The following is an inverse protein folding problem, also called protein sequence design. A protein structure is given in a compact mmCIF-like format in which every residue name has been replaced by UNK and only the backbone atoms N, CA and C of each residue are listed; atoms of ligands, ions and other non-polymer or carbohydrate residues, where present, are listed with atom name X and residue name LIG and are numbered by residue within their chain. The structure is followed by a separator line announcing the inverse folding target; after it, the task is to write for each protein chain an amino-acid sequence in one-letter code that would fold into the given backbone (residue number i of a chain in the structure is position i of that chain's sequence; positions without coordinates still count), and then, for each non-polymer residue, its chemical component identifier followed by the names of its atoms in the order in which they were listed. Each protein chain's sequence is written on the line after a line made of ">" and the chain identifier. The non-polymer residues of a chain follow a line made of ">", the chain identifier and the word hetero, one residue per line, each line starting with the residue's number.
data_IF_396533164461
#
_entry.id   IF_396533164461
#
_cell.length_a   1.000
_cell.length_b   1.000
_cell.length_c   1.000
_cell.angle_alpha   90.00
_cell.angle_beta   90.00
_cell.angle_gamma   90.00
#
_symmetry.space_group_name_H-M   'P 1'
#
loop_
_entity.id
_entity.type
_entity.pdbx_description
1 polymer ?
#
# COMPACT_ATOMS: atom_id res chain seq x y z
N UNK A 1 -10.85 -0.53 28.24
CA UNK A 1 -9.56 -0.96 27.98
C UNK A 1 -9.48 -0.75 26.53
N UNK A 2 -8.85 -0.20 25.76
CA UNK A 2 -8.60 0.27 24.31
C UNK A 2 -8.15 -0.63 23.59
N UNK A 3 -8.76 -1.25 22.11
CA UNK A 3 -8.16 -2.19 21.66
C UNK A 3 -6.84 -1.76 20.89
N UNK A 4 -5.37 -2.64 20.91
CA UNK A 4 -4.49 -2.49 20.26
C UNK A 4 -3.99 -3.32 19.22
N UNK A 5 -3.10 -2.13 18.16
CA UNK A 5 -2.68 -2.67 16.82
C UNK A 5 -1.63 -2.39 16.38
N UNK A 6 -0.62 -2.75 15.77
CA UNK A 6 0.21 -2.08 14.92
C UNK A 6 -0.27 -0.75 13.80
N UNK A 7 0.93 -0.26 13.41
CA UNK A 7 0.34 1.09 12.33
C UNK A 7 0.06 0.51 11.44
N UNK A 8 1.48 -0.17 11.25
CA UNK A 8 1.47 -0.12 9.39
C UNK A 8 2.44 -1.77 8.89
N UNK A 9 3.56 -1.22 8.26
CA UNK A 9 4.58 -2.58 7.60
C UNK A 9 5.24 -3.32 8.66
N UNK A 10 5.77 -4.54 8.88
CA UNK A 10 6.26 -4.98 9.50
C UNK A 10 8.40 -5.66 8.69
N UNK A 11 9.10 -5.29 8.97
CA UNK A 11 10.10 -5.93 8.60
C UNK A 11 9.91 -7.15 7.73
N UNK A 12 10.80 -6.99 6.53
CA UNK A 12 10.36 -8.47 5.77
C UNK A 12 11.45 -9.48 6.52
N UNK A 13 11.23 -10.25 6.07
CA UNK A 13 12.44 -11.29 6.25
C UNK A 13 13.52 -11.45 5.56
N UNK A 14 14.70 -11.62 6.07
CA UNK A 14 16.11 -11.39 4.93
C UNK A 14 16.01 -13.02 3.87
N UNK A 15 15.29 -13.75 4.19
CA UNK A 15 15.32 -14.77 2.94
C UNK A 15 14.00 -14.29 2.21
N UNK A 16 12.98 -13.31 2.40
CA UNK A 16 11.91 -13.03 1.81
C UNK A 16 12.52 -12.13 0.63
N UNK A 17 13.40 -11.30 1.02
CA UNK A 17 13.84 -10.18 0.35
C UNK A 17 15.01 -9.31 0.29
N UNK A 18 15.74 -8.61 -0.23
CA UNK A 18 16.70 -7.80 -0.01
C UNK A 18 16.45 -6.38 0.93
N UNK A 19 16.70 -6.99 2.05
CA UNK A 19 16.25 -5.15 3.21
C UNK A 19 16.99 -4.34 3.49
N UNK A 20 17.86 -4.02 2.77
CA UNK A 20 19.11 -3.24 2.84
C UNK A 20 18.61 -2.14 1.80
N UNK A 21 17.80 -2.12 0.96
CA UNK A 21 17.32 -1.62 0.02
C UNK A 21 16.24 -1.28 0.21
N UNK A 22 15.95 0.03 0.11
CA UNK A 22 14.68 0.96 -0.28
C UNK A 22 13.57 0.53 -0.93
N UNK A 23 13.80 -0.23 -1.88
CA UNK A 23 13.04 -0.96 -2.45
C UNK A 23 13.41 -2.44 -2.59
N UNK A 24 13.13 -3.12 -1.98
CA UNK A 24 13.89 -4.32 -1.83
C UNK A 24 13.26 -5.43 -2.62
N UNK A 25 14.18 -6.37 -3.10
CA UNK A 25 13.81 -7.16 -4.36
C UNK A 25 13.54 -8.51 -3.50
N UNK A 26 12.52 -9.19 -4.24
CA UNK A 26 12.31 -10.84 -3.74
C UNK A 26 13.74 -11.67 -4.36
N UNK A 27 13.60 -12.39 -3.04
CA UNK A 27 14.83 -13.48 -3.20
C UNK A 27 14.33 -14.65 -4.19
N UNK A 28 12.93 -14.72 -4.68
CA UNK A 28 12.47 -15.75 -5.13
C UNK A 28 11.28 -15.56 -6.17
N UNK A 29 10.97 -16.57 -6.83
CA UNK A 29 10.07 -16.19 -7.97
C UNK A 29 9.22 -17.30 -8.02
N UNK A 30 8.31 -17.22 -8.84
CA UNK A 30 6.90 -18.05 -8.97
C UNK A 30 6.25 -18.80 -7.69
N UNK A 31 6.20 -19.85 -7.86
CA UNK A 31 5.66 -20.30 -6.28
C UNK A 31 5.82 -20.40 -5.47
N UNK A 32 7.91 -20.02 -5.30
CA UNK A 32 8.59 -19.89 -4.01
C UNK A 32 8.54 -19.02 -4.12
N UNK A 33 7.96 -17.75 -4.46
CA UNK A 33 7.96 -16.70 -4.27
C UNK A 33 6.34 -16.61 -2.99
N UNK A 34 5.44 -16.92 -3.57
CA UNK A 34 4.44 -17.32 -3.40
C UNK A 34 4.24 -18.09 -1.99
N UNK A 35 4.72 -19.04 -1.75
CA UNK A 35 5.11 -19.66 -0.57
C UNK A 35 5.84 -18.80 0.92
N UNK A 36 7.37 -18.07 0.40
CA UNK A 36 7.78 -17.10 1.35
C UNK A 36 6.91 -16.38 1.41
N UNK A 37 6.02 -15.68 0.75
CA UNK A 37 5.28 -14.39 1.13
C UNK A 37 3.89 -15.01 2.39
N UNK A 38 3.67 -16.34 2.26
CA UNK A 38 2.32 -16.79 2.53
C UNK A 38 3.22 -17.10 4.28
N UNK A 39 4.62 -17.68 4.42
CA UNK A 39 5.16 -18.21 5.13
C UNK A 39 5.91 -16.63 6.14
N UNK A 40 6.00 -15.62 5.54
CA UNK A 40 6.40 -14.50 6.35
C UNK A 40 5.06 -13.48 6.83
N UNK A 41 3.63 -13.78 5.96
CA UNK A 41 2.94 -13.17 6.80
C UNK A 41 2.42 -14.03 7.92
N UNK A 42 2.30 -15.38 7.31
CA UNK A 42 1.80 -16.26 9.16
C UNK A 42 2.80 -16.09 10.31
N UNK A 43 3.99 -15.94 9.98
CA UNK A 43 4.82 -15.78 11.29
C UNK A 43 4.74 -13.89 12.00
N UNK A 44 4.75 -12.79 11.05
CA UNK A 44 4.13 -11.79 11.84
C UNK A 44 2.58 -12.05 12.13
N UNK A 45 2.04 -12.23 11.63
CA UNK A 45 0.56 -12.89 12.43
C UNK A 45 0.86 -13.31 13.84
N UNK A 46 1.48 -14.12 13.55
CA UNK A 46 1.87 -14.94 14.97
C UNK A 46 2.53 -14.13 16.13
N UNK A 47 3.41 -13.49 15.61
CA UNK A 47 4.24 -12.37 16.72
C UNK A 47 3.59 -11.25 17.05
N UNK A 48 2.31 -10.92 16.23
CA UNK A 48 1.28 -10.28 16.77
C UNK A 48 0.49 -10.68 17.90
N UNK A 49 -0.24 -11.81 17.67
CA UNK A 49 -1.02 -12.73 18.33
C UNK A 49 -0.26 -12.86 19.95
N UNK A 50 1.20 -13.51 19.58
CA UNK A 50 2.23 -13.59 21.03
C UNK A 50 2.46 -12.18 21.46
N UNK A 51 2.27 -11.27 21.14
CA UNK A 51 2.70 -9.91 21.89
C UNK A 51 1.41 -9.56 22.34
N UNK A 52 0.09 -10.90 22.04
CA UNK A 52 -1.54 -9.76 22.84
C UNK A 52 -1.89 -9.13 22.15
N UNK A 53 -1.40 -8.52 21.19
CA UNK A 53 -2.12 -7.45 20.12
C UNK A 53 -4.14 -7.89 19.64
N UNK A 54 -4.77 -7.08 20.17
CA UNK A 54 -6.33 -6.94 19.74
C UNK A 54 -6.79 -7.44 18.55
N UNK A 55 -6.03 -6.11 17.50
CA UNK A 55 -5.89 -6.33 15.87
C UNK A 55 -5.07 -6.77 15.51
N UNK A 56 -4.84 -7.92 14.19
CA UNK A 56 -3.30 -7.90 13.68
C UNK A 56 -3.28 -7.19 12.26
N UNK A 57 -2.52 -7.56 12.00
CA UNK A 57 -2.50 -7.28 9.82
C UNK A 57 -1.47 -8.06 9.70
N UNK A 58 -1.72 -8.23 8.00
CA UNK A 58 -0.36 -9.46 7.01
C UNK A 58 1.11 -8.81 7.62
N UNK A 59 1.61 -7.43 8.33
CA UNK A 59 2.42 -6.90 8.19
C UNK A 59 3.22 -6.49 7.30
N UNK A 60 2.20 -5.73 5.66
CA UNK A 60 2.48 -5.88 4.60
C UNK A 60 3.78 -6.85 3.87
N UNK A 61 3.88 -8.15 4.34
CA UNK A 61 4.58 -9.23 3.61
C UNK A 61 4.54 -9.51 2.09
N UNK A 62 3.06 -9.29 1.81
CA UNK A 62 3.01 -9.66 0.18
C UNK A 62 3.64 -8.67 -0.54
N UNK A 63 3.68 -7.57 -0.54
CA UNK A 63 4.17 -6.28 -1.08
C UNK A 63 5.28 -5.85 -1.11
N UNK A 64 5.76 -5.52 -2.12
CA UNK A 64 7.54 -4.72 -2.45
C UNK A 64 7.52 -3.25 -1.74
N UNK A 65 6.17 -2.64 -2.40
CA UNK A 65 6.54 -1.35 -1.39
C UNK A 65 4.78 -1.46 -1.67
N UNK A 66 4.30 -0.45 -0.56
CA UNK A 66 2.63 0.01 -0.12
C UNK A 66 1.91 0.37 -1.74
N UNK A 67 2.60 1.41 -1.60
CA UNK A 67 2.45 2.66 -3.14
C UNK A 67 2.40 2.01 -4.21
N UNK A 68 3.48 1.41 -4.94
CA UNK A 68 3.85 1.17 -5.99
C UNK A 68 3.10 -0.39 -6.51
N UNK A 69 3.52 -1.14 -5.17
CA UNK A 69 1.86 -2.46 -5.30
C UNK A 69 0.72 -2.19 -5.90
N UNK A 70 0.11 -1.15 -5.33
CA UNK A 70 -1.55 -1.00 -5.84
C UNK A 70 -0.84 -0.45 -7.11
N UNK A 71 0.24 0.57 -7.85
CA UNK A 71 -0.37 1.34 -8.69
C UNK A 71 0.25 0.73 -9.52
N UNK A 72 1.24 -0.63 -9.57
CA UNK A 72 0.98 -1.62 -10.68
C UNK A 72 0.00 -2.20 -11.43
N UNK A 73 -0.59 -2.25 -10.75
CA UNK A 73 -2.49 -3.11 -11.02
C UNK A 73 -3.64 -1.90 -11.54
N UNK A 74 -2.90 -0.79 -11.65
CA UNK A 74 -3.87 0.37 -12.08
C UNK A 74 -3.40 0.68 -13.80
N UNK A 75 -4.25 0.39 -14.74
CA UNK A 75 -4.51 0.85 -15.98
C UNK A 75 -4.10 2.38 -16.12
N UNK A 76 -3.40 2.89 -16.83
CA UNK A 76 -3.51 4.69 -16.72
C UNK A 76 -2.15 5.26 -16.64
N UNK A 77 -0.97 4.09 -16.17
CA UNK A 77 -0.16 4.09 -15.51
C UNK A 77 1.26 3.72 -16.28
N UNK A 78 1.94 4.63 -16.71
CA UNK A 78 3.28 4.48 -17.74
C UNK A 78 4.16 4.38 -16.21
N UNK A 79 4.66 3.45 -16.16
CA UNK A 79 6.12 2.83 -15.15
C UNK A 79 7.56 2.65 -16.40
N UNK A 80 7.02 2.79 -17.50
CA UNK A 80 8.65 2.58 -18.58
C UNK A 80 9.25 4.17 -18.90
N UNK A 81 8.06 4.95 -19.12
CA UNK A 81 8.80 6.44 -19.38
C UNK A 81 8.99 7.11 -17.91
N UNK A 82 9.48 6.80 -16.99
CA UNK A 82 9.38 7.48 -15.93
C UNK A 82 10.05 8.95 -15.70
N UNK A 83 9.37 9.79 -15.08
CA UNK A 83 10.22 11.35 -15.29
C UNK A 83 10.69 11.80 -13.40
N UNK A 84 11.65 12.44 -13.59
CA UNK A 84 12.02 13.14 -12.10
C UNK A 84 10.86 14.18 -11.67
N UNK A 85 10.39 14.12 -10.10
CA UNK A 85 9.77 14.89 -9.68
C UNK A 85 10.01 15.13 -8.05
N UNK A 86 9.96 16.63 -7.83
CA UNK A 86 10.08 16.87 -6.70
C UNK A 86 9.07 16.02 -5.47
N UNK A 87 9.60 15.71 -4.19
CA UNK A 87 8.32 14.49 -3.51
C UNK A 87 8.51 15.57 -1.93
N UNK A 88 7.52 15.80 -1.74
CA UNK A 88 7.09 16.29 -0.04
C UNK A 88 7.79 17.60 0.00
N UNK A 89 6.76 18.09 -1.06
CA UNK A 89 7.58 19.72 -1.15
C UNK A 89 8.79 19.89 -1.60
N UNK A 90 9.44 19.58 -2.81
CA UNK A 90 10.63 19.05 -3.01
C UNK A 90 12.18 18.87 -2.14
N UNK A 91 11.83 18.25 -0.91
CA UNK A 91 13.01 17.41 -0.07
C UNK A 91 13.73 16.77 -0.69
N UNK A 92 13.27 15.80 -1.61
CA UNK A 92 14.23 15.11 -2.66
C UNK A 92 13.81 14.93 -3.83
N UNK A 93 14.55 14.82 -5.10
CA UNK A 93 13.95 14.37 -6.11
C UNK A 93 13.73 12.99 -6.35
N UNK A 94 12.93 12.35 -6.97
CA UNK A 94 12.94 10.67 -7.54
C UNK A 94 11.99 10.50 -8.69
N UNK A 95 12.39 9.66 -9.12
CA UNK A 95 11.92 8.91 -10.53
C UNK A 95 10.69 8.33 -10.51
N UNK A 96 9.50 8.87 -10.59
CA UNK A 96 8.13 8.48 -10.78
C UNK A 96 7.45 8.11 -11.74
N UNK A 97 6.51 6.85 -11.67
CA UNK A 97 5.57 6.85 -13.55
C UNK A 97 4.32 7.80 -13.46
N UNK A 98 4.52 8.14 -14.69
CA UNK A 98 3.36 8.72 -14.90
C UNK A 98 1.92 8.28 -15.14
N UNK A 99 0.87 9.52 -14.99
CA UNK A 99 -0.43 8.75 -15.40
C UNK A 99 -0.86 9.71 -16.61
N UNK A 100 -0.90 8.59 -17.78
CA UNK A 100 -1.15 9.25 -19.15
C UNK A 100 -2.50 8.68 -19.40
N UNK A 101 -3.47 8.21 -19.35
CA UNK A 101 -4.97 7.08 -19.44
C UNK A 101 -5.86 7.44 -17.92
N UNK A 102 -7.14 7.39 -18.19
CA UNK A 102 -7.72 7.48 -17.26
C UNK A 102 -7.55 6.11 -16.02
N UNK A 103 -7.67 6.42 -14.95
CA UNK A 103 -6.75 5.14 -14.32
C UNK A 103 -8.44 4.13 -14.05
N UNK A 104 -7.83 3.20 -14.05
CA UNK A 104 -9.13 1.58 -14.01
C UNK A 104 -7.90 0.99 -12.95
N UNK A 105 -8.43 -0.23 -12.14
CA UNK A 105 -8.19 -1.64 -11.65
C UNK A 105 -7.74 -2.64 -12.89
N UNK A 106 -7.13 -3.40 -13.26
CA UNK A 106 -7.03 -4.34 -13.92
C UNK A 106 -7.50 -5.64 -13.32
N UNK A 107 -8.19 -5.72 -11.80
CA UNK A 107 -8.40 -6.32 -11.29
C UNK A 107 -8.39 -6.28 -9.66
N UNK A 108 -8.79 -7.36 -8.66
CA UNK A 108 -8.59 -7.05 -7.28
C UNK A 108 -6.98 -7.01 -6.66
N UNK A 109 -6.80 -6.26 -6.11
CA UNK A 109 -4.92 -5.67 -5.94
C UNK A 109 -5.07 -6.91 -4.89
N UNK A 110 -5.67 -6.36 -3.75
CA UNK A 110 -5.19 -7.63 -2.20
C UNK A 110 -6.18 -8.44 -1.71
N UNK A 111 -7.03 -8.52 -2.49
CA UNK A 111 -7.94 -9.70 -2.22
C UNK A 111 -7.15 -11.21 -1.46
N UNK A 112 -6.47 -11.75 -2.32
CA UNK A 112 -5.21 -12.34 -1.89
C UNK A 112 -4.92 -13.06 -0.74
N UNK A 113 -4.30 -11.47 -0.79
CA UNK A 113 -3.41 -10.65 0.71
C UNK A 113 -4.27 -11.05 1.76
N UNK A 114 -5.47 -10.35 1.62
CA UNK A 114 -6.92 -10.35 2.91
C UNK A 114 -7.04 -12.06 2.99
N UNK A 115 -7.02 -12.80 2.11
CA UNK A 115 -7.54 -14.49 2.82
C UNK A 115 -6.45 -14.96 2.52
N UNK A 116 -5.43 -14.87 2.65
CA UNK A 116 -4.22 -15.26 2.83
C UNK A 116 -3.38 -15.04 4.89
N UNK A 117 -3.66 -13.75 5.03
CA UNK A 117 -4.40 -13.29 6.43
C UNK A 117 -4.77 -13.70 7.15
N UNK A 118 -6.49 -13.68 6.38
CA UNK A 118 -7.73 -14.50 7.50
C UNK A 118 -6.96 -16.14 7.69
N UNK A 119 -6.94 -16.70 6.87
CA UNK A 119 -6.50 -18.19 6.92
C UNK A 119 -5.37 -18.36 8.20
N UNK A 120 -5.03 -17.32 8.58
CA UNK A 120 -3.95 -17.76 9.75
C UNK A 120 -4.36 -17.36 10.71
N UNK A 121 -5.43 -16.18 11.13
CA UNK A 121 -6.34 -15.75 12.36
C UNK A 121 -7.47 -15.78 12.36
N UNK A 122 -7.45 -15.74 13.95
CA UNK A 122 -9.43 -15.70 14.51
C UNK A 122 -9.36 -14.13 15.15
N UNK A 123 -8.33 -13.51 14.97
CA UNK A 123 -8.43 -11.97 15.74
C UNK A 123 -8.89 -10.87 14.54
N UNK A 124 -9.41 -9.76 15.25
CA UNK A 124 -9.81 -9.32 14.12
C UNK A 124 -8.78 -8.53 13.03
N UNK A 125 -9.20 -8.71 11.68
CA UNK A 125 -7.54 -8.53 10.70
C UNK A 125 -8.05 -6.83 10.10
N UNK A 126 -6.70 -5.93 10.55
CA UNK A 126 -6.78 -5.15 9.68
C UNK A 126 -6.32 -5.17 8.52
N UNK A 127 -6.67 -4.37 7.13
CA UNK A 127 -5.80 -4.53 6.40
C UNK A 127 -5.28 -2.60 6.04
N UNK A 128 -3.70 -2.80 5.41
CA UNK A 128 -3.42 -0.98 5.61
C UNK A 128 -3.24 -0.90 3.55
N UNK A 129 -4.28 -0.02 2.98
CA UNK A 129 -4.13 0.46 1.87
C UNK A 129 -3.29 2.40 1.86
N UNK A 130 -2.32 2.79 0.91
CA UNK A 130 -2.32 3.90 0.83
C UNK A 130 -3.13 4.81 0.41
N UNK A 131 -3.75 6.01 1.26
CA UNK A 131 -4.11 7.15 0.61
C UNK A 131 -4.36 7.67 -0.50
N UNK A 132 -5.28 8.72 -1.37
CA UNK A 132 -4.75 9.02 -2.34
C UNK A 132 -3.86 10.35 -2.57
N UNK A 133 -3.32 10.79 -1.21
CA UNK A 133 -2.66 11.61 -1.17
C UNK A 133 -1.37 11.40 -1.22
N UNK A 134 -0.73 10.25 -0.87
CA UNK A 134 0.56 9.56 -0.66
C UNK A 134 0.78 9.54 -2.16
N UNK A 135 -0.24 9.06 -2.93
CA UNK A 135 -0.04 8.45 -4.21
C UNK A 135 0.54 9.48 -5.13
N UNK A 136 -0.38 10.53 -5.13
CA UNK A 136 -0.37 11.73 -5.90
C UNK A 136 0.81 12.07 -5.67
N UNK A 137 1.24 12.23 -4.71
CA UNK A 137 2.38 12.75 -4.46
C UNK A 137 4.12 11.74 -5.11
N UNK A 138 3.84 10.31 -5.48
CA UNK A 138 4.80 9.66 -6.16
C UNK A 138 4.48 9.09 -7.29
N UNK A 139 3.17 9.87 -8.24
CA UNK A 139 2.96 9.77 -9.70
C UNK A 139 2.83 11.20 -10.43
N UNK A 140 3.49 11.71 -11.42
CA UNK A 140 3.43 12.69 -12.52
C UNK A 140 2.21 12.61 -13.26
N UNK A 141 1.24 13.65 -13.00
CA UNK A 141 0.33 13.97 -13.77
C UNK A 141 0.22 14.41 -15.30
N UNK A 142 -0.19 13.63 -16.56
CA UNK A 142 -0.16 14.10 -17.26
C UNK A 142 -1.12 14.05 -18.45
N UNK A 143 -2.43 13.78 -17.82
CA UNK A 143 -3.65 13.34 -18.15
C UNK A 143 -4.85 14.65 -17.20
N UNK A 144 -4.73 13.93 -16.54
CA UNK A 144 -5.92 15.05 -15.67
C UNK A 144 -5.30 16.51 -15.61
N UNK A 145 -4.24 17.31 -15.23
CA UNK A 145 -3.69 18.35 -15.40
C UNK A 145 -4.17 19.47 -14.11
N UNK A 146 -4.49 18.58 -13.07
CA UNK A 146 -5.13 18.80 -11.72
C UNK A 146 -4.78 18.57 -10.52
N UNK A 147 -3.64 18.71 -10.07
CA UNK A 147 -3.05 18.39 -8.82
C UNK A 147 -4.53 18.12 -7.21
N UNK A 148 -5.57 19.10 -7.65
CA UNK A 148 -6.39 19.07 -6.77
C UNK A 148 -7.35 17.88 -6.90
N UNK A 149 -7.86 17.88 -8.32
CA UNK A 149 -8.64 16.86 -8.48
C UNK A 149 -8.05 15.15 -8.78
N UNK A 150 -6.80 15.21 -8.98
CA UNK A 150 -6.32 13.81 -9.13
C UNK A 150 -6.41 12.88 -8.07
N UNK A 151 -6.17 13.48 -6.81
CA UNK A 151 -6.50 12.56 -5.74
C UNK A 151 -8.46 11.60 -5.85
N UNK A 152 -9.13 12.01 -6.40
CA UNK A 152 -10.33 11.65 -6.40
C UNK A 152 -10.57 10.24 -7.16
N UNK A 153 -9.94 10.43 -8.57
CA UNK A 153 -9.94 9.19 -9.18
C UNK A 153 -9.08 7.75 -8.46
N UNK A 154 -8.08 7.92 -7.59
CA UNK A 154 -7.44 6.90 -6.94
C UNK A 154 -8.37 6.57 -5.65
N UNK A 155 -8.92 7.82 -4.81
CA UNK A 155 -10.46 7.42 -4.29
C UNK A 155 -11.41 6.22 -4.65
N UNK A 156 -11.92 6.56 -5.53
CA UNK A 156 -12.58 5.72 -6.49
C UNK A 156 -12.09 4.77 -6.83
N UNK A 157 -11.00 3.79 -7.00
CA UNK A 157 -10.50 2.52 -7.18
C UNK A 157 -10.10 2.29 -5.51
N UNK A 158 -9.96 2.36 -4.90
CA UNK A 158 -9.87 2.46 -3.48
C UNK A 158 -11.49 2.00 -2.93
N UNK A 159 -12.49 2.62 -3.49
CA UNK A 159 -13.74 2.33 -2.78
C UNK A 159 -13.98 0.81 -3.28
N UNK A 160 -13.69 1.07 -4.90
CA UNK A 160 -13.61 -0.25 -5.60
C UNK A 160 -13.20 -1.48 -4.61
N UNK A 161 -11.99 -1.31 -4.18
CA UNK A 161 -11.25 -2.33 -3.48
C UNK A 161 -11.54 -2.81 -2.18
N UNK A 162 -12.08 -1.81 -1.46
CA UNK A 162 -12.67 -1.79 -0.04
C UNK A 162 -13.28 -3.55 0.24
N UNK A 163 -14.92 -3.75 -1.12
CA UNK A 163 -15.31 -4.52 -0.67
C UNK A 163 -14.69 -6.00 -1.07
N UNK A 164 -13.74 -6.05 -1.80
CA UNK A 164 -12.83 -7.27 -1.92
C UNK A 164 -11.89 -7.40 -1.09
N UNK A 165 -11.59 -6.77 0.16
CA UNK A 165 -10.85 -6.73 1.21
C UNK A 165 -11.60 -6.96 2.34
N UNK A 166 -13.08 -6.56 2.65
CA UNK A 166 -14.03 -7.19 2.98
C UNK A 166 -14.61 -8.73 3.21
N UNK A 167 -14.68 -8.83 2.01
CA UNK A 167 -14.80 -10.40 1.19
C UNK A 167 -13.49 -11.59 1.51
N UNK A 168 -12.61 -10.85 1.59
CA UNK A 168 -11.70 -11.58 2.04
C UNK A 168 -10.99 -11.64 3.50
N UNK A 169 -12.09 -11.19 4.11
CA UNK A 169 -12.05 -11.72 5.58
C UNK A 169 -11.20 -10.75 6.55
N UNK A 170 -11.04 -9.33 5.28
CA UNK A 170 -10.52 -7.77 6.25
C UNK A 170 -11.95 -7.41 7.24
N UNK A 171 -11.54 -7.20 8.85
CA UNK A 171 -12.80 -6.60 9.62
C UNK A 171 -12.54 -4.70 9.70
N UNK A 172 -11.20 -4.42 9.16
CA UNK A 172 -10.76 -3.07 9.17
C UNK A 172 -9.78 -2.56 7.86
N UNK A 173 -10.28 -1.53 7.59
CA UNK A 173 -9.23 -0.71 6.61
C UNK A 173 -9.14 0.37 7.15
N UNK A 174 -7.66 0.81 7.14
CA UNK A 174 -6.61 1.87 7.58
C UNK A 174 -6.25 2.50 6.19
N UNK A 175 -6.88 3.61 6.50
CA UNK A 175 -5.76 4.38 5.21
C UNK A 175 -4.72 5.33 5.33
N UNK A 176 -3.84 4.86 5.09
CA UNK A 176 -2.33 5.31 5.30
C UNK A 176 -1.99 6.89 4.49
N UNK A 177 -2.04 7.52 5.22
CA UNK A 177 -1.89 8.89 4.85
C UNK A 177 -0.86 10.20 5.91
N UNK A 178 0.91 9.46 5.64
CA UNK A 178 1.75 10.15 6.33
C UNK A 178 2.02 11.01 6.02
N UNK A 179 1.58 12.08 5.04
CA UNK A 179 2.19 13.29 4.75
C UNK A 179 1.21 14.23 4.69
N UNK A 180 -0.34 13.77 5.64
CA UNK A 180 -1.13 14.60 6.05
C UNK A 180 -0.52 16.07 6.78
N UNK A 181 0.68 15.86 7.50
CA UNK A 181 0.74 16.76 8.43
C UNK A 181 1.54 17.99 7.82
N UNK A 182 2.30 17.21 6.97
CA UNK A 182 2.74 18.06 5.82
C UNK A 182 2.36 18.91 4.88
N UNK A 183 0.74 18.66 4.62
CA UNK A 183 -0.22 19.10 3.82
C UNK A 183 -1.36 20.57 4.16
N UNK A 184 -1.40 19.99 5.71
CA UNK A 184 -2.22 21.07 6.34
C UNK A 184 -1.75 22.89 6.42
N UNK A 185 -0.35 22.76 5.90
CA UNK A 185 0.09 24.33 6.34
C UNK A 185 -0.53 24.71 4.37
N UNK A 186 -0.12 23.66 3.90
CA UNK A 186 -0.74 24.46 2.21
C UNK A 186 -2.65 24.72 2.12
N UNK A 187 -3.45 23.70 3.05
CA UNK A 187 -4.81 24.00 3.16
C UNK A 187 -5.12 25.30 3.88
N UNK A 188 -4.11 25.81 4.89
CA UNK A 188 -4.27 27.20 5.22
C UNK A 188 -3.70 28.04 4.55
N UNK A 189 -2.95 27.96 3.82
CA UNK A 189 -2.26 28.82 2.50
C UNK A 189 -3.77 29.15 2.08
N UNK A 190 -4.22 28.69 1.34
CA UNK A 190 -5.04 28.75 0.40
C UNK A 190 -6.84 28.87 0.44
N UNK A 191 -6.97 28.96 1.88
CA UNK A 191 -8.56 29.59 2.56
C UNK A 191 -8.71 30.74 2.17
#
# INVERSE_FOLDING_TARGET
>A
MFATSIAGSLPKPAWLAETHKLWPQWKAEGDALLQAKADATLLWIKAQEDAGLDIVCDGEQARQHFVHGFLEQVEGIDFQNKVTMGIRNNRYDAMVPQVVAPLRLKGRVHAFEAQLARAHTKKKLKFTLPGPMPIVDRVADRFYGDKVKMPFPFAELFYQEAPALEAGGGDIIQFDVPAFHVSIQDASERG
#
